data_IF_467672632606
#
_entry.id   IF_467672632606
#
_cell.length_a   1.000
_cell.length_b   1.000
_cell.length_c   1.000
_cell.angle_alpha   90.00
_cell.angle_beta   90.00
_cell.angle_gamma   90.00
#
_symmetry.space_group_name_H-M   'P 1'
#
loop_
_entity.id
_entity.type
_entity.pdbx_description
1 polymer ?
#
# COMPACT_ATOMS: atom_id res chain seq x y z
N UNK A 1 -43.95 0.81 -1.13
CA UNK A 1 -43.06 1.52 -2.26
C UNK A 1 -41.95 2.62 -1.60
N UNK A 2 -41.38 3.01 -0.35
CA UNK A 2 -40.88 3.73 0.39
C UNK A 2 -39.55 2.85 0.72
N UNK A 3 -39.51 1.49 1.27
CA UNK A 3 -38.74 0.94 1.36
C UNK A 3 -37.60 0.26 0.34
N UNK A 4 -38.17 -0.11 -1.01
CA UNK A 4 -37.23 -0.23 -1.97
C UNK A 4 -36.27 0.43 -2.45
N UNK A 5 -36.41 2.25 -2.13
CA UNK A 5 -35.63 3.29 -2.97
C UNK A 5 -34.63 3.68 -1.55
N UNK A 6 -34.99 3.06 -0.59
CA UNK A 6 -33.97 3.26 0.58
C UNK A 6 -32.99 2.47 0.03
N UNK A 7 -33.03 1.35 0.03
CA UNK A 7 -32.27 0.68 -0.52
C UNK A 7 -31.38 0.32 -1.22
N UNK A 8 -31.74 0.57 -2.70
CA UNK A 8 -31.24 1.43 -3.76
C UNK A 8 -30.38 2.50 -3.80
N UNK A 9 -30.46 3.49 -2.88
CA UNK A 9 -29.83 4.66 -2.46
C UNK A 9 -28.60 4.16 -1.18
N UNK A 10 -28.84 2.91 -0.91
CA UNK A 10 -27.42 2.55 0.26
C UNK A 10 -26.51 1.45 -1.11
N UNK A 11 -26.91 1.05 -1.18
CA UNK A 11 -26.23 0.16 -2.63
C UNK A 11 -25.67 1.11 -3.60
N UNK A 12 -26.31 1.84 -4.18
CA UNK A 12 -25.63 2.98 -5.25
C UNK A 12 -24.17 3.79 -4.51
N UNK A 13 -24.52 4.38 -3.02
CA UNK A 13 -23.71 5.24 -2.45
C UNK A 13 -22.65 4.10 -1.83
N UNK A 14 -22.71 2.63 -1.71
CA UNK A 14 -21.19 1.93 -1.38
C UNK A 14 -20.75 1.15 -3.06
N UNK A 15 -21.79 1.16 -3.66
CA UNK A 15 -21.14 0.94 -5.48
C UNK A 15 -20.42 2.01 -6.12
N UNK A 16 -20.80 3.61 -5.65
CA UNK A 16 -20.19 5.12 -5.66
C UNK A 16 -18.92 5.05 -5.12
N UNK A 17 -18.92 4.48 -4.03
CA UNK A 17 -17.66 4.95 -2.83
C UNK A 17 -16.41 3.85 -3.09
N UNK A 18 -16.84 2.45 -3.67
CA UNK A 18 -16.18 1.40 -3.96
C UNK A 18 -15.43 1.49 -5.03
N UNK A 19 -16.12 2.79 -6.10
CA UNK A 19 -15.82 2.67 -7.60
C UNK A 19 -15.14 3.79 -7.62
N UNK A 20 -14.91 5.24 -6.54
CA UNK A 20 -13.97 5.99 -6.59
C UNK A 20 -13.19 5.70 -5.43
N UNK A 21 -13.23 4.83 -4.66
CA UNK A 21 -12.11 4.29 -4.18
C UNK A 21 -10.82 3.20 -4.68
N UNK A 22 -11.33 2.59 -5.65
CA UNK A 22 -11.01 1.61 -6.73
C UNK A 22 -10.33 2.79 -7.80
N UNK A 23 -10.99 3.78 -8.33
CA UNK A 23 -10.62 4.70 -9.13
C UNK A 23 -9.47 5.14 -8.56
N UNK A 24 -9.45 5.73 -7.22
CA UNK A 24 -8.17 6.52 -6.53
C UNK A 24 -6.98 5.24 -6.34
N UNK A 25 -7.13 4.22 -5.90
CA UNK A 25 -6.31 3.31 -5.68
C UNK A 25 -5.47 2.04 -7.42
N UNK A 26 -6.66 3.01 -8.29
CA UNK A 26 -6.04 2.50 -9.75
C UNK A 26 -4.72 2.86 -10.23
N UNK A 27 -4.95 4.45 -9.72
CA UNK A 27 -4.14 5.52 -10.74
C UNK A 27 -2.58 5.27 -9.98
N UNK A 28 -2.36 4.50 -9.06
CA UNK A 28 -1.15 4.19 -8.55
C UNK A 28 -0.39 3.35 -7.66
N UNK A 29 -0.65 2.02 -8.52
CA UNK A 29 0.20 1.44 -8.40
C UNK A 29 1.74 1.78 -9.30
N UNK A 30 1.57 2.57 -9.39
CA UNK A 30 2.97 3.00 -9.43
C UNK A 30 4.25 1.99 -9.51
N UNK A 31 4.37 1.26 -10.30
CA UNK A 31 5.40 0.50 -9.60
C UNK A 31 7.15 0.97 -9.59
N UNK A 32 7.22 1.44 -8.22
CA UNK A 32 8.43 2.00 -7.14
C UNK A 32 9.55 0.52 -7.89
N UNK A 33 10.27 0.86 -8.83
CA UNK A 33 11.71 0.02 -9.00
C UNK A 33 12.65 1.05 -8.31
N UNK A 34 12.75 0.03 -7.47
CA UNK A 34 14.62 0.54 -6.53
C UNK A 34 15.80 0.29 -7.26
N UNK A 35 16.91 1.58 -7.57
CA UNK A 35 17.81 1.22 -7.78
C UNK A 35 18.93 0.17 -6.79
N UNK A 36 18.49 -0.76 -6.50
CA UNK A 36 19.92 -1.54 -6.28
C UNK A 36 21.21 -2.01 -6.98
N UNK A 37 22.13 -1.45 -7.09
CA UNK A 37 23.41 -1.86 -7.71
C UNK A 37 23.56 -3.28 -7.50
N UNK A 38 23.26 -3.53 -6.36
CA UNK A 38 23.62 -4.99 -6.01
C UNK A 38 22.71 -6.36 -6.47
N UNK A 39 21.60 -6.37 -6.81
CA UNK A 39 20.78 -7.18 -7.24
C UNK A 39 20.82 -7.38 -9.04
N UNK A 40 21.12 -8.92 -9.56
CA UNK A 40 21.19 -9.09 -10.70
C UNK A 40 19.87 -9.03 -11.48
N UNK A 41 19.41 -8.48 -12.54
CA UNK A 41 18.57 -8.36 -13.36
C UNK A 41 17.94 -9.88 -13.70
N UNK A 42 16.39 -10.20 -13.32
CA UNK A 42 15.91 -11.36 -14.12
C UNK A 42 15.27 -11.50 -15.39
N UNK A 43 15.20 -12.19 -16.04
CA UNK A 43 14.52 -12.36 -17.09
C UNK A 43 12.86 -12.57 -16.61
N UNK A 44 12.40 -11.45 -17.59
CA UNK A 44 10.91 -12.06 -17.81
C UNK A 44 10.70 -13.29 -18.24
N UNK A 45 9.90 -14.53 -17.74
CA UNK A 45 9.23 -15.59 -18.11
C UNK A 45 8.53 -15.38 -19.37
N UNK A 46 7.90 -15.98 -20.56
CA UNK A 46 6.88 -16.08 -21.15
C UNK A 46 5.55 -16.55 -20.58
N UNK A 47 4.74 -15.36 -20.41
CA UNK A 47 3.41 -15.78 -19.85
C UNK A 47 2.32 -16.32 -21.34
N UNK A 48 1.37 -17.42 -20.57
CA UNK A 48 0.46 -17.88 -21.33
C UNK A 48 -0.55 -17.03 -21.22
N UNK A 49 -1.90 -17.70 -23.06
CA UNK A 49 -2.86 -16.72 -22.73
C UNK A 49 -3.54 -16.43 -21.70
N UNK A 50 -3.97 -17.29 -21.01
CA UNK A 50 -4.50 -17.20 -19.44
C UNK A 50 -4.02 -16.11 -18.82
N UNK A 51 -2.50 -16.11 -18.26
CA UNK A 51 -2.28 -14.99 -17.27
C UNK A 51 -2.10 -13.72 -18.32
N UNK A 52 -2.04 -13.74 -19.56
CA UNK A 52 -1.79 -12.48 -19.78
C UNK A 52 -3.61 -11.74 -20.04
N UNK A 53 -4.01 -12.61 -20.17
CA UNK A 53 -5.44 -11.96 -20.81
C UNK A 53 -7.30 -12.03 -19.74
N UNK A 54 -6.64 -13.12 -19.35
CA UNK A 54 -8.37 -13.53 -18.27
C UNK A 54 -7.84 -13.37 -16.84
N UNK A 55 -6.53 -13.83 -16.31
CA UNK A 55 -6.13 -13.64 -15.36
C UNK A 55 -6.76 -12.47 -14.46
N UNK A 56 -6.43 -11.51 -14.96
CA UNK A 56 -6.32 -10.19 -14.35
C UNK A 56 -8.15 -9.71 -14.51
N UNK A 57 -8.56 -10.16 -15.28
CA UNK A 57 -10.01 -9.84 -15.28
C UNK A 57 -10.96 -10.76 -13.72
N UNK A 58 -10.28 -11.62 -13.77
CA UNK A 58 -10.98 -12.95 -12.29
C UNK A 58 -10.54 -12.27 -11.61
N UNK A 59 -9.21 -11.72 -11.23
CA UNK A 59 -8.74 -11.08 -10.14
C UNK A 59 -9.53 -10.12 -9.10
N UNK A 60 -10.26 -8.84 -10.91
CA UNK A 60 -10.76 -7.99 -10.42
C UNK A 60 -11.73 -8.29 -10.21
N UNK A 61 -12.88 -9.15 -10.60
CA UNK A 61 -14.39 -9.99 -10.28
C UNK A 61 -13.82 -10.89 -9.04
N UNK A 62 -13.26 -11.30 -8.56
CA UNK A 62 -13.02 -11.85 -7.51
C UNK A 62 -12.76 -11.02 -6.29
N UNK A 63 -11.94 -10.08 -6.40
CA UNK A 63 -11.69 -9.20 -5.40
C UNK A 63 -13.01 -8.10 -4.94
N UNK A 64 -13.55 -7.65 -6.24
CA UNK A 64 -14.58 -6.80 -6.54
C UNK A 64 -15.72 -7.67 -5.47
N UNK A 65 -15.98 -8.71 -5.81
CA UNK A 65 -16.75 -9.44 -5.10
C UNK A 65 -16.43 -9.78 -3.99
N UNK A 66 -15.51 -9.96 -3.53
CA UNK A 66 -15.18 -10.13 -1.67
C UNK A 66 -15.54 -8.88 -1.26
N UNK A 67 -14.89 -7.74 -1.51
CA UNK A 67 -15.14 -6.77 -1.13
C UNK A 67 -16.55 -6.33 -0.68
N UNK A 68 -17.17 -6.58 -1.75
CA UNK A 68 -18.68 -6.30 -1.44
C UNK A 68 -19.70 -7.24 -1.06
N UNK A 69 -18.94 -8.58 -1.19
CA UNK A 69 -19.88 -9.53 -0.10
C UNK A 69 -19.87 -9.49 1.52
N UNK A 70 -18.26 -8.98 1.42
CA UNK A 70 -17.80 -9.43 2.77
C UNK A 70 -17.78 -7.66 3.62
N UNK A 71 -17.97 -6.88 2.71
CA UNK A 71 -18.11 -5.05 3.36
C UNK A 71 -18.53 -5.02 5.11
N UNK A 72 -19.90 -6.13 5.46
CA UNK A 72 -20.05 -6.14 6.78
C UNK A 72 -19.07 -6.28 7.51
N UNK A 73 -17.86 -7.55 7.36
CA UNK A 73 -17.38 -7.86 8.17
C UNK A 73 -16.19 -7.47 8.04
N UNK A 74 -15.62 -6.48 6.85
CA UNK A 74 -14.29 -5.50 6.90
C UNK A 74 -15.30 -4.11 8.11
N UNK A 75 -16.01 -4.14 8.25
CA UNK A 75 -16.46 -3.07 8.83
C UNK A 75 -16.22 -3.24 10.41
N UNK A 76 -16.81 -4.57 10.44
CA UNK A 76 -16.89 -5.46 11.99
C UNK A 76 -15.43 -5.32 12.42
N UNK A 77 -14.81 -6.11 11.50
CA UNK A 77 -13.32 -5.98 12.03
C UNK A 77 -12.65 -4.90 12.25
N UNK A 78 -12.75 -3.83 11.24
CA UNK A 78 -11.95 -2.61 11.38
C UNK A 78 -12.45 -1.92 12.95
N UNK A 79 -13.79 -2.00 13.31
CA UNK A 79 -14.30 -1.82 14.62
C UNK A 79 -13.40 -2.45 15.68
N UNK A 80 -13.33 -3.55 15.57
CA UNK A 80 -12.72 -4.60 16.57
C UNK A 80 -11.38 -4.28 16.89
N UNK A 81 -10.73 -3.91 15.76
CA UNK A 81 -9.24 -3.61 15.62
C UNK A 81 -9.19 -2.18 16.23
N UNK A 82 -9.82 -1.32 16.08
CA UNK A 82 -10.01 0.21 16.61
C UNK A 82 -10.50 -0.16 17.91
N UNK A 83 -11.71 -0.76 18.49
CA UNK A 83 -11.59 -0.60 20.03
C UNK A 83 -10.03 -1.87 20.82
N UNK A 84 -10.16 -2.84 20.29
CA UNK A 84 -8.90 -3.35 20.48
C UNK A 84 -7.35 -3.16 20.83
N UNK A 85 -6.80 -2.57 20.04
CA UNK A 85 -5.90 -2.19 19.41
C UNK A 85 -5.33 -0.88 18.92
N UNK A 86 -6.34 -0.03 19.00
CA UNK A 86 -6.38 1.29 18.45
C UNK A 86 -6.10 1.83 17.08
N UNK A 87 -5.37 3.14 16.80
CA UNK A 87 -5.23 3.58 15.40
C UNK A 87 -3.78 3.16 15.26
N UNK A 88 -3.23 3.39 14.40
CA UNK A 88 -4.28 2.85 12.84
C UNK A 88 -4.80 1.56 12.88
N UNK A 89 -5.87 1.33 11.94
CA UNK A 89 -6.71 0.07 11.93
C UNK A 89 -6.16 -0.88 11.00
N UNK A 90 -5.43 -0.37 9.51
CA UNK A 90 -4.51 -1.24 8.74
C UNK A 90 -3.17 -0.82 9.13
N UNK A 91 -2.72 -1.96 9.01
CA UNK A 91 -0.74 -2.38 8.87
C UNK A 91 -0.55 -2.37 7.56
N UNK A 92 0.62 -1.49 7.21
CA UNK A 92 1.24 -1.85 5.68
C UNK A 92 2.87 -2.42 5.89
N UNK A 93 3.25 -3.27 5.01
CA UNK A 93 4.49 -3.51 5.16
C UNK A 93 4.61 -3.75 3.50
N UNK A 94 6.19 -3.40 3.27
CA UNK A 94 6.58 -3.51 2.13
C UNK A 94 6.98 -4.43 1.50
N UNK A 95 6.87 -5.47 0.53
CA UNK A 95 6.99 -6.84 0.22
C UNK A 95 7.37 -6.26 -1.71
N UNK A 96 8.05 -7.44 -1.89
CA UNK A 96 8.50 -7.51 -3.08
C UNK A 96 7.63 -7.74 -4.17
N UNK A 97 7.30 -7.25 -5.49
CA UNK A 97 5.98 -7.73 -6.70
C UNK A 97 6.46 -7.97 -7.22
N UNK A 98 5.67 -7.57 -8.94
CA UNK A 98 6.35 -8.27 -9.92
C UNK A 98 7.54 -7.89 -10.17
N UNK A 99 8.45 -8.31 -11.34
CA UNK A 99 9.93 -7.66 -12.17
C UNK A 99 9.56 -6.47 -12.98
N UNK A 100 10.19 -5.51 -12.75
CA UNK A 100 9.92 -4.27 -13.52
C UNK A 100 10.68 -4.44 -15.20
N UNK A 101 10.38 -3.47 -16.18
CA UNK A 101 10.55 -3.54 -17.10
C UNK A 101 12.32 -3.17 -17.68
N UNK A 102 13.08 -3.57 -15.94
CA UNK A 102 14.68 -3.36 -15.79
C UNK A 102 14.90 -4.55 -15.38
N UNK A 103 13.95 -5.72 -15.46
CA UNK A 103 14.04 -7.15 -14.85
C UNK A 103 14.66 -7.18 -12.88
N UNK A 104 14.50 -5.77 -12.92
CA UNK A 104 14.26 -5.69 -11.05
C UNK A 104 12.70 -5.74 -10.54
N UNK A 105 12.63 -6.51 -9.08
CA UNK A 105 11.22 -6.54 -8.53
C UNK A 105 10.60 -4.96 -8.05
N UNK A 106 9.13 -4.72 -8.50
CA UNK A 106 8.90 -3.77 -7.92
C UNK A 106 8.72 -4.08 -6.57
N UNK A 107 8.68 -2.96 -5.43
CA UNK A 107 8.19 -2.74 -3.81
C UNK A 107 6.86 -2.50 -3.52
N UNK A 108 5.96 -3.04 -2.80
CA UNK A 108 4.70 -2.55 -2.88
C UNK A 108 4.61 -2.42 -1.06
N UNK A 109 3.26 -1.81 -1.20
CA UNK A 109 2.27 -1.79 0.39
C UNK A 109 1.17 -2.69 0.48
N UNK A 110 1.76 -3.97 1.16
CA UNK A 110 0.79 -4.88 1.57
C UNK A 110 0.05 -4.70 2.74
N UNK A 111 -1.39 -4.70 2.49
CA UNK A 111 -2.52 -4.04 3.23
C UNK A 111 -3.03 -5.24 4.03
N UNK A 112 -2.59 -4.93 5.78
CA UNK A 112 -3.58 -5.63 6.80
C UNK A 112 -4.10 -5.77 7.32
N UNK A 113 -5.24 -5.42 8.72
CA UNK A 113 -5.47 -5.56 9.53
C UNK A 113 -4.24 -5.45 10.63
N UNK A 114 -4.14 -4.50 11.62
CA UNK A 114 -3.57 -4.75 12.86
C UNK A 114 -3.57 -6.13 13.75
N UNK A 115 -2.70 -6.26 13.72
CA UNK A 115 -2.97 -7.30 14.86
C UNK A 115 -2.09 -7.58 16.30
N UNK A 116 -1.41 -6.64 16.55
CA UNK A 116 -0.31 -6.21 17.50
C UNK A 116 -0.76 -4.92 18.11
N UNK A 117 -0.01 -4.66 18.98
CA UNK A 117 0.24 -3.08 19.72
C UNK A 117 1.35 -2.72 19.10
N UNK A 118 1.40 -1.07 19.35
CA UNK A 118 2.63 -0.33 19.27
C UNK A 118 3.60 -0.06 20.62
N UNK A 119 3.22 -1.16 21.99
CA UNK A 119 4.16 -1.03 22.46
C UNK A 119 5.23 -1.00 22.34
N UNK A 120 5.96 -0.14 23.45
CA UNK A 120 7.39 0.32 23.43
C UNK A 120 8.19 -0.22 24.34
N UNK A 121 9.67 -0.16 24.73
CA UNK A 121 10.41 -0.36 26.28
C UNK A 121 11.03 1.36 26.32
N UNK A 122 11.76 1.86 27.30
CA UNK A 122 12.03 2.83 27.79
C UNK A 122 12.81 3.35 27.06
N UNK A 123 13.51 2.96 25.87
CA UNK A 123 14.31 3.64 24.69
C UNK A 123 13.67 3.74 23.60
N UNK A 124 12.20 3.24 23.52
CA UNK A 124 11.61 3.69 22.29
C UNK A 124 11.55 2.44 21.57
N UNK A 125 11.97 1.53 21.43
CA UNK A 125 12.01 0.58 20.65
C UNK A 125 10.71 -0.40 20.85
N UNK A 126 10.16 -0.96 19.70
CA UNK A 126 9.11 -1.45 19.72
C UNK A 126 9.29 -3.42 20.79
N UNK A 127 8.70 -3.34 21.40
CA UNK A 127 8.56 -4.66 22.09
C UNK A 127 8.68 -6.04 21.29
N UNK A 128 8.79 -6.67 21.95
CA UNK A 128 9.05 -8.34 21.00
C UNK A 128 8.11 -8.71 20.79
N UNK A 129 7.58 -9.28 19.41
CA UNK A 129 6.33 -9.46 19.07
C UNK A 129 5.37 -10.61 19.62
N UNK A 130 5.71 -11.52 20.20
CA UNK A 130 5.30 -12.30 21.15
C UNK A 130 4.81 -11.44 22.50
N UNK A 131 5.04 -10.45 22.88
CA UNK A 131 4.69 -9.41 24.24
C UNK A 131 3.66 -8.70 23.07
N UNK A 132 3.65 -7.93 22.04
CA UNK A 132 2.76 -7.14 21.12
C UNK A 132 1.69 -8.12 20.58
N UNK A 133 1.67 -9.52 20.31
CA UNK A 133 0.91 -10.04 19.81
C UNK A 133 -0.07 -10.49 20.85
N UNK A 134 -1.38 -9.80 20.78
CA UNK A 134 -2.52 -9.91 21.96
C UNK A 134 -3.50 -11.18 21.40
N UNK A 135 -4.47 -11.95 22.53
CA UNK A 135 -4.96 -13.24 22.29
C UNK A 135 -6.38 -12.69 21.03
N UNK A 136 -6.18 -11.32 20.82
CA UNK A 136 -7.17 -10.70 20.02
C UNK A 136 -6.31 -11.44 17.99
N UNK A 137 -5.08 -10.49 18.59
CA UNK A 137 -4.49 -10.70 17.15
C UNK A 137 -4.04 -11.99 16.75
N UNK A 138 -4.06 -12.99 17.57
CA UNK A 138 -3.80 -14.24 17.32
C UNK A 138 -4.96 -14.96 16.90
N UNK A 139 -6.17 -14.42 17.15
CA UNK A 139 -7.67 -14.66 17.01
C UNK A 139 -7.73 -14.66 15.57
N UNK A 140 -7.55 -13.30 15.23
CA UNK A 140 -7.70 -12.81 13.87
C UNK A 140 -6.37 -13.10 12.59
N UNK A 141 -5.77 -13.64 12.64
CA UNK A 141 -4.53 -14.38 12.32
C UNK A 141 -4.75 -15.66 12.05
N UNK A 142 -5.08 -16.76 12.82
CA UNK A 142 -5.51 -17.95 13.12
C UNK A 142 -7.04 -17.83 12.29
N UNK A 143 -7.74 -17.16 11.93
CA UNK A 143 -8.98 -17.46 11.02
C UNK A 143 -8.76 -16.18 9.68
N UNK A 144 -7.25 -15.94 9.60
CA UNK A 144 -6.95 -15.16 8.41
C UNK A 144 -7.74 -13.81 8.12
N UNK A 145 -8.09 -13.17 9.07
CA UNK A 145 -9.30 -12.14 9.18
C UNK A 145 -8.27 -11.04 8.95
N UNK A 146 -7.32 -10.95 9.08
CA UNK A 146 -5.85 -9.46 8.77
C UNK A 146 -5.77 -10.07 7.46
N UNK A 147 -5.84 -10.65 6.96
CA UNK A 147 -5.45 -10.52 5.54
C UNK A 147 -6.64 -9.90 4.33
N UNK A 148 -7.80 -9.70 5.04
CA UNK A 148 -9.25 -9.24 4.62
C UNK A 148 -8.65 -8.22 3.48
N UNK A 149 -7.72 -7.05 4.01
CA UNK A 149 -7.48 -5.58 2.92
C UNK A 149 -6.24 -6.07 2.28
N UNK A 150 -5.87 -7.61 1.92
CA UNK A 150 -5.25 -7.77 0.78
C UNK A 150 -5.80 -7.56 -0.72
N UNK A 151 -7.36 -7.94 -0.65
CA UNK A 151 -8.23 -7.77 -1.88
C UNK A 151 -8.51 -6.12 -2.69
N UNK A 152 -7.60 -5.24 -1.91
CA UNK A 152 -7.28 -3.88 -2.22
C UNK A 152 -6.53 -3.62 -3.24
N UNK A 153 -5.03 -4.31 -2.49
CA UNK A 153 -3.61 -4.98 -3.39
C UNK A 153 -4.69 -5.62 -4.76
N UNK A 154 -5.47 -6.70 -4.10
CA UNK A 154 -5.73 -7.07 -5.83
C UNK A 154 -6.28 -6.06 -7.24
N UNK A 155 -7.11 -5.36 -6.09
CA UNK A 155 -7.56 -4.38 -7.18
C UNK A 155 -6.49 -3.29 -7.74
N UNK A 156 -5.76 -2.87 -7.09
CA UNK A 156 -4.89 -2.09 -7.35
C UNK A 156 -3.83 -3.10 -8.29
N UNK A 157 -4.02 -4.00 -8.40
CA UNK A 157 -3.23 -4.75 -9.77
C UNK A 157 -1.38 -4.83 -9.02
N UNK A 158 -0.92 -4.66 -7.66
CA UNK A 158 0.24 -5.32 -6.90
C UNK A 158 -0.06 -6.71 -6.84
N UNK A 159 -1.12 -7.78 -6.31
CA UNK A 159 -1.63 -8.65 -6.13
C UNK A 159 -2.40 -9.36 -7.50
N UNK A 160 -2.61 -10.59 -6.78
CA UNK A 160 -3.63 -11.65 -7.57
C UNK A 160 -4.08 -12.24 -6.53
N UNK A 161 -5.14 -12.89 -6.83
CA UNK A 161 -6.13 -14.18 -5.96
C UNK A 161 -5.00 -14.84 -5.99
N UNK A 162 -4.60 -15.48 -7.25
CA UNK A 162 -3.63 -16.75 -6.79
C UNK A 162 -2.09 -16.35 -7.48
N UNK A 163 -1.23 -16.69 -6.36
CA UNK A 163 0.50 -16.30 -6.83
C UNK A 163 1.25 -16.90 -6.12
N UNK A 164 2.52 -16.53 -5.97
CA UNK A 164 3.60 -17.08 -5.04
C UNK A 164 3.24 -16.22 -3.86
N UNK A 165 3.06 -16.19 -2.81
CA UNK A 165 3.03 -15.42 -1.57
C UNK A 165 3.96 -14.77 -1.07
N UNK A 166 3.83 -13.28 -1.29
CA UNK A 166 5.07 -12.31 -1.24
C UNK A 166 5.24 -12.30 0.42
N UNK A 167 6.47 -12.90 0.06
CA UNK A 167 7.60 -12.80 1.56
C UNK A 167 8.22 -11.71 1.28
N UNK A 168 9.39 -10.84 2.59
CA UNK A 168 10.01 -10.07 2.94
C UNK A 168 10.80 -9.49 2.05
N UNK A 169 10.96 -7.91 1.87
CA UNK A 169 12.01 -8.34 1.43
C UNK A 169 13.85 -8.26 1.97
N UNK A 170 13.35 -8.47 2.86
CA UNK A 170 15.08 -9.17 3.17
C UNK A 170 15.24 -10.40 3.20
N UNK A 171 14.11 -11.14 2.82
CA UNK A 171 14.07 -12.45 2.68
C UNK A 171 14.74 -12.87 0.86
N UNK A 172 13.98 -11.63 -0.08
CA UNK A 172 14.04 -11.38 -1.12
C UNK A 172 16.03 -11.39 -1.41
N UNK A 173 16.91 -10.50 -0.38
CA UNK A 173 18.11 -10.83 -0.61
C UNK A 173 18.83 -11.65 -0.53
N UNK A 174 18.23 -12.93 0.32
CA UNK A 174 19.21 -13.70 0.28
C UNK A 174 18.16 -15.00 -0.81
N UNK A 175 17.46 -15.00 -1.96
CA UNK A 175 17.66 -15.84 -2.69
C UNK A 175 18.01 -15.77 -3.87
N UNK A 176 18.53 -16.78 -4.58
CA UNK A 176 19.17 -16.85 -5.80
C UNK A 176 18.34 -16.56 -6.52
N UNK A 177 19.00 -16.22 -7.77
CA UNK A 177 18.63 -16.13 -9.16
C UNK A 177 17.16 -16.21 -9.28
N UNK A 178 17.25 -18.05 -9.92
CA UNK A 178 16.28 -19.08 -9.90
C UNK A 178 15.15 -18.56 -9.16
N UNK A 179 15.19 -18.41 -7.67
CA UNK A 179 14.43 -19.03 -6.46
C UNK A 179 14.11 -16.79 -6.65
N UNK A 180 14.34 -16.16 -6.90
CA UNK A 180 13.90 -15.00 -7.44
C UNK A 180 12.59 -14.57 -8.30
N UNK A 181 12.97 -15.96 -9.73
CA UNK A 181 12.03 -16.14 -10.75
C UNK A 181 10.43 -16.33 -10.44
N UNK A 182 10.50 -16.22 -9.37
CA UNK A 182 8.97 -16.45 -8.88
C UNK A 182 8.40 -14.80 -8.89
N UNK A 183 8.92 -13.71 -9.08
CA UNK A 183 8.55 -12.81 -8.84
C UNK A 183 8.72 -12.49 -10.57
N UNK A 184 8.49 -13.46 -11.61
CA UNK A 184 7.92 -13.13 -12.90
C UNK A 184 6.26 -13.39 -12.77
N UNK A 185 5.81 -13.65 -11.77
CA UNK A 185 4.31 -13.85 -11.62
C UNK A 185 3.79 -12.90 -10.31
N UNK A 186 2.62 -12.13 -10.44
CA UNK A 186 2.33 -11.56 -9.27
C UNK A 186 1.85 -11.86 -7.92
N UNK A 187 2.72 -11.68 -7.45
CA UNK A 187 2.48 -12.37 -5.63
C UNK A 187 0.88 -12.46 -5.25
N UNK A 188 0.25 -13.60 -5.01
CA UNK A 188 -0.59 -14.32 -4.38
C UNK A 188 -1.27 -13.94 -2.93
N UNK A 189 -2.49 -13.83 -2.94
CA UNK A 189 -3.22 -14.03 -1.64
C UNK A 189 -3.11 -15.35 -1.35
N UNK A 190 -3.34 -16.52 -2.08
CA UNK A 190 -3.27 -17.83 -1.96
C UNK A 190 -2.12 -18.38 -3.11
N UNK A 191 -1.77 -19.69 -2.92
CA UNK A 191 -0.59 -19.82 -4.01
C UNK A 191 -0.55 -21.58 -3.69
N UNK A 192 0.34 -21.90 -4.72
CA UNK A 192 0.99 -23.83 -5.04
C UNK A 192 1.23 -24.29 -3.27
N UNK A 193 2.39 -23.12 -2.54
CA UNK A 193 2.89 -23.29 -1.61
C UNK A 193 2.13 -23.65 -0.28
N UNK A 194 1.14 -22.19 -0.31
CA UNK A 194 0.26 -22.43 0.76
C UNK A 194 -0.79 -23.60 0.74
N UNK A 195 -1.22 -24.11 -0.21
CA UNK A 195 -1.89 -25.53 -0.33
C UNK A 195 -1.42 -26.57 -0.38
N UNK A 196 0.46 -26.73 -0.15
CA UNK A 196 1.16 -28.01 -0.42
C UNK A 196 1.68 -27.85 0.94
N UNK A 197 1.61 -27.09 2.30
CA UNK A 197 2.03 -27.28 3.93
C UNK A 197 2.10 -25.59 4.78
N UNK A 198 1.82 -24.69 3.64
CA UNK A 198 2.08 -23.20 4.68
C UNK A 198 3.44 -23.42 5.37
N UNK A 199 3.29 -23.16 6.65
CA UNK A 199 4.80 -23.06 7.15
C UNK A 199 5.06 -24.17 7.74
N UNK A 200 4.60 -25.34 7.71
CA UNK A 200 4.74 -26.78 8.07
C UNK A 200 6.15 -26.85 6.85
N UNK A 201 6.64 -26.79 6.03
CA UNK A 201 7.36 -27.13 4.82
C UNK A 201 8.48 -26.16 5.24
N UNK A 202 9.48 -26.64 4.39
CA UNK A 202 10.96 -26.20 5.00
C UNK A 202 11.20 -24.51 3.37
N UNK A 203 12.08 -23.88 3.92
CA UNK A 203 11.81 -22.68 3.18
C UNK A 203 12.23 -23.16 1.42
N UNK A 204 13.29 -24.22 0.94
CA UNK A 204 13.66 -24.43 -0.05
C UNK A 204 12.44 -25.39 -0.47
N UNK A 205 11.47 -26.03 -0.40
CA UNK A 205 10.44 -26.59 -0.77
C UNK A 205 9.21 -25.25 -0.66
N UNK A 206 9.33 -24.38 -0.38
CA UNK A 206 8.05 -23.48 -0.32
C UNK A 206 8.69 -22.38 -1.61
N UNK A 207 9.93 -22.16 -1.95
CA UNK A 207 10.47 -21.50 -2.75
C UNK A 207 10.37 -22.79 -4.09
N UNK A 208 10.73 -23.98 -4.13
CA UNK A 208 10.06 -24.79 -5.15
C UNK A 208 8.77 -24.94 -5.75
N UNK A 209 7.83 -24.78 -4.72
CA UNK A 209 6.37 -25.28 -5.03
C UNK A 209 6.02 -23.45 -6.14
N UNK A 210 6.83 -22.45 -5.59
CA UNK A 210 6.40 -21.32 -6.18
C UNK A 210 7.15 -21.21 -7.75
N UNK A 211 8.49 -21.69 -7.93
CA UNK A 211 8.77 -21.75 -8.97
C UNK A 211 7.84 -23.42 -9.98
N UNK A 212 7.83 -24.15 -9.27
CA UNK A 212 6.25 -24.89 -9.97
C UNK A 212 5.46 -24.58 -10.57
N UNK A 213 4.74 -23.44 -9.68
CA UNK A 213 3.33 -22.86 -10.06
C UNK A 213 4.09 -21.41 -11.28
N UNK A 214 4.97 -20.78 -11.15
CA UNK A 214 5.30 -20.12 -12.42
C UNK A 214 5.74 -20.63 -13.85
N UNK A 215 6.24 -21.89 -13.65
CA UNK A 215 6.59 -22.54 -14.65
C UNK A 215 4.44 -22.83 -15.56
N UNK A 216 3.95 -23.15 -14.37
CA UNK A 216 2.92 -23.99 -15.12
C UNK A 216 1.24 -23.18 -14.71
N UNK A 217 1.38 -21.84 -14.98
CA UNK A 217 0.27 -20.83 -14.61
C UNK A 217 -0.92 -21.39 -15.80
N UNK A 218 -1.90 -21.65 -15.11
CA UNK A 218 -3.25 -21.69 -15.84
C UNK A 218 -4.72 -22.09 -14.83
N UNK A 219 -5.58 -21.42 -16.06
CA UNK A 219 -6.98 -21.50 -15.34
C UNK A 219 -7.04 -22.94 -14.49
N UNK A 220 -6.63 -23.82 -14.90
CA UNK A 220 -7.41 -25.31 -13.80
C UNK A 220 -6.42 -25.43 -12.57
N UNK A 221 -5.48 -25.09 -13.05
CA UNK A 221 -4.49 -24.93 -12.01
C UNK A 221 -4.49 -23.97 -10.92
N UNK A 222 -4.72 -22.38 -11.11
CA UNK A 222 -5.61 -21.66 -10.29
C UNK A 222 -7.06 -21.84 -9.85
N UNK A 223 -8.02 -22.71 -10.08
CA UNK A 223 -9.03 -22.93 -10.06
C UNK A 223 -8.90 -24.45 -8.96
N UNK A 224 -8.32 -24.88 -9.40
CA UNK A 224 -7.70 -26.14 -8.26
C UNK A 224 -6.86 -25.89 -7.00
N UNK A 225 -6.38 -24.33 -6.68
CA UNK A 225 -5.44 -23.86 -5.65
C UNK A 225 -6.60 -23.42 -4.77
N UNK A 226 -7.42 -22.85 -5.40
CA UNK A 226 -8.75 -22.19 -4.92
C UNK A 226 -9.34 -23.12 -3.86
N UNK A 227 -9.87 -24.04 -4.97
CA UNK A 227 -10.53 -25.40 -4.07
C UNK A 227 -9.88 -25.94 -2.62
N UNK A 228 -8.62 -25.86 -3.05
CA UNK A 228 -7.51 -26.85 -1.80
C UNK A 228 -7.12 -25.44 -0.64
N UNK A 229 -7.58 -24.33 -0.76
CA UNK A 229 -7.17 -22.97 -0.08
C UNK A 229 -8.75 -23.14 0.84
N UNK A 230 -9.83 -23.28 0.19
CA UNK A 230 -10.85 -23.35 0.89
C UNK A 230 -11.26 -24.77 1.44
N UNK A 231 -10.94 -25.55 1.00
CA UNK A 231 -10.93 -27.12 1.90
C UNK A 231 -9.60 -26.98 2.95
N UNK A 232 -8.79 -26.50 3.21
CA UNK A 232 -7.79 -26.24 4.30
C UNK A 232 -8.56 -25.28 5.45
N UNK A 233 -8.70 -24.28 4.72
CA UNK A 233 -9.37 -22.92 5.71
C UNK A 233 -10.43 -24.00 6.57
N UNK A 234 -11.48 -24.69 6.08
CA UNK A 234 -12.80 -25.42 6.40
C UNK A 234 -12.47 -26.84 7.35
N UNK A 235 -11.48 -27.71 6.65
CA UNK A 235 -11.42 -29.18 6.97
C UNK A 235 -9.96 -29.32 8.42
N UNK A 236 -8.69 -28.71 7.40
CA UNK A 236 -7.85 -28.60 8.02
C UNK A 236 -7.04 -27.41 8.61
N UNK A 237 -7.35 -26.87 10.11
CA UNK A 237 -6.52 -25.69 10.78
C UNK A 237 -4.95 -25.67 11.28
N UNK A 238 -4.36 -27.07 10.13
CA UNK A 238 -3.00 -27.27 10.27
C UNK A 238 -2.01 -26.43 9.63
N UNK A 239 -1.50 -26.34 10.21
CA UNK A 239 0.33 -25.01 9.68
C UNK A 239 -0.29 -23.48 9.78
N UNK A 240 -1.14 -22.87 10.36
CA UNK A 240 -1.51 -21.89 10.92
C UNK A 240 0.08 -21.25 11.65
N UNK A 241 0.71 -21.67 13.23
CA UNK A 241 1.78 -21.42 13.57
C UNK A 241 2.93 -22.41 13.15
N UNK A 242 4.01 -22.19 13.41
CA UNK A 242 5.34 -23.02 12.95
C UNK A 242 5.91 -23.05 14.39
N UNK A 243 5.24 -24.10 15.34
CA UNK A 243 6.21 -23.99 16.59
C UNK A 243 5.62 -23.57 17.70
N UNK A 244 4.51 -22.99 17.84
CA UNK A 244 4.24 -22.04 18.63
C UNK A 244 4.80 -20.31 18.07
N UNK A 245 5.10 -20.10 17.59
CA UNK A 245 5.87 -18.87 17.10
C UNK A 245 5.00 -17.94 17.01
N UNK A 246 5.21 -16.39 17.57
CA UNK A 246 4.18 -15.65 17.13
C UNK A 246 4.81 -15.36 15.82
N UNK A 247 5.15 -15.36 14.93
CA UNK A 247 5.84 -14.78 13.98
C UNK A 247 7.04 -16.12 13.00
N UNK A 248 6.43 -16.66 11.82
CA UNK A 248 6.78 -17.20 11.19
C UNK A 248 8.99 -17.35 11.05
N UNK A 249 9.70 -18.24 11.04
CA UNK A 249 11.31 -17.76 11.00
C UNK A 249 11.24 -17.32 9.73
N UNK A 250 12.03 -15.92 9.09
CA UNK A 250 12.58 -15.40 8.30
C UNK A 250 13.38 -16.41 7.50
N UNK A 251 13.45 -16.23 6.03
CA UNK A 251 14.52 -17.08 5.13
C UNK A 251 15.64 -16.75 5.35
N UNK A 252 16.25 -15.76 5.75
CA UNK A 252 17.82 -15.36 6.17
C UNK A 252 18.18 -15.71 7.31
N UNK A 253 17.20 -15.81 8.38
CA UNK A 253 17.51 -16.34 10.03
C UNK A 253 17.34 -17.84 9.75
N UNK A 254 16.44 -18.47 9.47
CA UNK A 254 16.75 -20.11 8.92
C UNK A 254 18.03 -20.07 8.10
N UNK A 255 18.45 -19.00 7.06
CA UNK A 255 19.53 -19.95 6.24
C UNK A 255 20.89 -19.65 7.55
N UNK A 256 20.79 -18.46 8.51
CA UNK A 256 21.82 -18.25 9.60
C UNK A 256 21.87 -19.68 10.31
N UNK A 257 20.92 -19.99 10.94
CA UNK A 257 20.30 -21.21 11.87
C UNK A 257 20.86 -22.16 11.45
N UNK A 258 20.69 -22.56 10.42
CA UNK A 258 21.29 -23.63 9.97
C UNK A 258 22.43 -23.99 8.83
N UNK A 259 23.27 -22.64 9.38
CA UNK A 259 24.85 -23.08 8.86
C UNK A 259 24.53 -22.75 7.18
N UNK A 260 23.73 -22.13 6.52
CA UNK A 260 23.80 -21.98 5.41
C UNK A 260 24.36 -20.79 4.73
N UNK A 261 24.75 -19.77 5.42
CA UNK A 261 24.89 -18.54 5.41
C UNK A 261 25.77 -18.05 6.70
N UNK A 262 26.93 -17.68 6.16
CA UNK A 262 27.96 -16.81 7.15
C UNK A 262 27.31 -15.37 7.77
N UNK A 263 27.33 -15.18 8.98
CA UNK A 263 27.30 -14.26 9.53
C UNK A 263 27.53 -12.97 9.22
N UNK A 264 28.73 -12.61 8.46
CA UNK A 264 29.01 -11.56 7.67
C UNK A 264 28.56 -11.04 6.63
N UNK A 265 28.11 -12.16 5.57
CA UNK A 265 27.35 -12.31 4.33
C UNK A 265 25.69 -11.74 4.96
N UNK A 266 25.08 -12.74 5.68
CA UNK A 266 23.64 -12.18 7.05
C UNK A 266 23.91 -10.92 7.03
N UNK A 267 24.89 -9.83 7.52
CA UNK A 267 24.67 -8.84 7.51
C UNK A 267 24.57 -8.01 6.52
N UNK A 268 26.01 -8.24 5.54
CA UNK A 268 25.24 -7.47 3.84
C UNK A 268 24.40 -7.62 3.46
N UNK A 269 23.38 -8.27 3.32
CA UNK A 269 22.48 -8.68 2.81
C UNK A 269 21.18 -8.55 3.51
N UNK A 270 21.24 -8.06 5.04
CA UNK A 270 20.17 -7.06 5.84
C UNK A 270 20.59 -5.53 5.32
N UNK A 271 21.53 -5.39 5.50
CA UNK A 271 22.50 -3.93 4.81
C UNK A 271 21.38 -3.32 3.70
N UNK A 272 21.94 -4.14 2.59
CA UNK A 272 21.11 -4.16 1.36
C UNK A 272 19.63 -4.21 1.34
N UNK A 273 19.15 -5.46 2.17
CA UNK A 273 17.38 -5.00 2.27
C UNK A 273 16.89 -4.06 3.16
N UNK A 274 17.74 -3.03 3.72
CA UNK A 274 17.28 -1.70 4.39
C UNK A 274 17.76 -0.61 3.78
N UNK A 275 18.74 -0.81 2.50
CA UNK A 275 18.63 0.22 1.36
C UNK A 275 17.58 0.02 0.27
N UNK A 276 17.22 -0.71 -0.23
CA UNK A 276 16.19 -0.91 -0.62
C UNK A 276 14.83 -0.42 -0.34
N UNK A 277 14.78 -0.99 0.89
CA UNK A 277 13.52 0.07 1.70
C UNK A 277 13.36 1.54 1.66
N UNK A 278 14.31 2.01 1.79
CA UNK A 278 14.68 3.25 1.89
C UNK A 278 15.37 4.31 0.56
N UNK A 279 15.69 3.16 -0.32
CA UNK A 279 14.85 3.44 -1.79
C UNK A 279 13.86 3.56 -2.20
N UNK A 280 12.83 2.83 -1.65
CA UNK A 280 11.66 2.92 -2.09
C UNK A 280 10.98 3.78 -1.46
N UNK A 281 11.44 4.24 0.34
CA UNK A 281 10.64 5.66 1.05
C UNK A 281 11.39 6.44 0.11
N UNK A 282 12.47 6.95 -0.26
CA UNK A 282 13.07 8.10 -0.81
C UNK A 282 12.25 8.26 -2.12
N UNK A 283 11.87 7.31 -2.93
CA UNK A 283 10.89 7.96 -4.50
C UNK A 283 9.66 7.75 -4.12
N UNK A 284 8.96 7.47 -2.83
CA UNK A 284 7.82 7.99 -2.59
C UNK A 284 7.96 9.43 -1.70
N UNK A 285 9.02 9.29 -1.13
CA UNK A 285 8.93 11.43 -0.12
C UNK A 285 9.18 12.36 -1.99
N UNK A 286 9.62 11.65 -2.69
CA UNK A 286 9.92 12.68 -4.33
C UNK A 286 8.73 12.03 -4.58
N UNK A 287 7.57 11.60 -4.50
CA UNK A 287 6.47 11.14 -5.26
C UNK A 287 5.43 11.59 -4.05
N UNK A 288 5.39 12.36 -3.08
CA UNK A 288 4.65 13.04 -2.57
C UNK A 288 2.98 13.57 -3.34
N UNK A 289 2.14 13.36 -3.10
CA UNK A 289 0.60 14.07 -3.90
C UNK A 289 0.95 14.96 -3.26
N UNK A 290 0.81 15.18 -4.59
CA UNK A 290 0.99 17.55 -4.90
C UNK A 290 -0.80 17.72 -4.90
N UNK A 291 -0.89 18.63 -3.38
CA UNK A 291 -2.23 19.26 -3.44
C UNK A 291 -2.14 21.06 -3.39
N UNK A 292 -2.80 21.25 -4.59
CA UNK A 292 -2.97 22.60 -4.95
C UNK A 292 -4.62 23.20 -3.95
N UNK A 293 -3.98 23.82 -3.22
CA UNK A 293 -5.28 24.68 -2.27
C UNK A 293 -5.21 26.06 -3.03
N UNK A 294 -6.42 26.57 -3.35
CA UNK A 294 -6.39 28.19 -4.23
C UNK A 294 -7.41 28.50 -3.16
N UNK A 295 -7.01 29.87 -3.07
CA UNK A 295 -7.67 30.58 -2.73
C UNK A 295 -7.82 31.81 -3.07
N UNK A 296 -8.76 33.61 -2.80
CA UNK A 296 -8.87 34.32 -3.60
C UNK A 296 -7.77 35.55 -2.58
N UNK A 297 -7.34 35.37 -1.14
CA UNK A 297 -6.44 36.03 -0.45
C UNK A 297 -6.35 35.28 0.43
N UNK A 298 -4.94 35.86 1.04
CA UNK A 298 -4.30 35.05 2.66
C UNK A 298 -5.39 34.87 3.84
N UNK A 299 -5.62 35.88 4.05
CA UNK A 299 -6.48 35.76 5.22
C UNK A 299 -7.61 34.72 5.49
N UNK A 300 -7.77 34.52 4.02
CA UNK A 300 -9.26 33.12 4.01
C UNK A 300 -8.93 32.20 4.02
N UNK A 301 -6.81 31.73 3.68
CA UNK A 301 -6.30 30.41 4.10
C UNK A 301 -6.14 30.16 5.69
N UNK A 302 -5.59 31.86 6.15
CA UNK A 302 -5.58 31.26 7.63
C UNK A 302 -6.79 31.35 8.75
N UNK A 303 -7.74 31.83 8.30
CA UNK A 303 -8.97 31.42 9.20
C UNK A 303 -9.80 30.14 8.61
N UNK A 304 -10.12 29.71 7.97
CA UNK A 304 -10.48 28.68 7.16
C UNK A 304 -10.14 27.79 6.97
N UNK A 305 -8.56 27.76 6.12
CA UNK A 305 -7.99 26.26 5.69
C UNK A 305 -6.92 26.06 6.02
N UNK A 306 -6.08 26.68 7.56
CA UNK A 306 -5.29 26.26 8.51
C UNK A 306 -4.85 24.89 8.96
N UNK A 307 -6.30 24.59 9.43
CA UNK A 307 -6.22 23.40 9.80
C UNK A 307 -5.99 21.95 8.56
N UNK A 308 -6.60 22.72 7.91
CA UNK A 308 -6.95 21.67 6.40
C UNK A 308 -5.58 21.27 5.73
N UNK A 309 -4.76 22.54 5.91
CA UNK A 309 -3.60 22.92 5.57
C UNK A 309 -2.47 21.46 6.25
N UNK A 310 -2.24 22.09 7.67
CA UNK A 310 -1.48 21.10 8.17
C UNK A 310 -2.08 19.66 8.06
N UNK A 311 -3.34 18.86 8.14
CA UNK A 311 -4.00 18.06 8.05
C UNK A 311 -3.31 17.42 6.57
N UNK A 312 -3.28 17.87 5.46
CA UNK A 312 -3.12 17.37 4.81
C UNK A 312 -1.05 17.09 4.59
N UNK A 313 -0.82 18.26 4.98
CA UNK A 313 0.54 18.19 5.01
C UNK A 313 1.35 16.75 6.10
N UNK A 314 0.38 16.86 6.96
CA UNK A 314 1.25 16.04 8.38
C UNK A 314 0.26 14.64 8.83
N UNK A 315 -0.92 14.65 8.22
CA UNK A 315 -1.43 13.48 7.87
C UNK A 315 -1.49 12.46 6.83
N UNK A 316 -1.21 13.28 5.80
CA UNK A 316 -1.51 12.70 4.50
C UNK A 316 -0.44 12.53 3.64
N UNK A 317 0.85 13.40 4.35
CA UNK A 317 1.76 13.25 3.72
C UNK A 317 1.70 13.86 2.21
N UNK A 318 1.55 14.95 2.47
CA UNK A 318 1.26 15.49 0.99
C UNK A 318 2.25 16.60 0.85
N UNK A 319 2.86 16.99 -0.62
CA UNK A 319 3.51 17.82 -1.14
C UNK A 319 2.28 19.52 -1.27
N UNK A 320 2.53 20.05 -0.74
CA UNK A 320 1.20 21.20 -0.19
C UNK A 320 1.71 22.44 -0.73
N UNK A 321 0.71 22.52 -1.89
CA UNK A 321 0.73 24.15 -2.74
C UNK A 321 -0.43 25.35 -2.59
N UNK A 322 -0.06 25.91 -2.08
CA UNK A 322 -0.91 27.48 -1.80
C UNK A 322 -1.00 28.45 -3.20
N UNK A 323 -1.82 28.52 -3.88
CA UNK A 323 -2.31 29.81 -4.74
C UNK A 323 -3.30 30.53 -4.03
N UNK A 324 -2.98 32.20 -3.95
CA UNK A 324 -3.65 33.32 -3.30
C UNK A 324 -2.71 34.18 -3.94
N UNK A 325 -3.58 35.52 -3.69
CA UNK A 325 -3.14 36.64 -3.82
C UNK A 325 -2.61 36.97 -2.57
N UNK A 326 -1.15 37.18 -2.53
CA UNK A 326 -0.51 37.08 -0.84
C UNK A 326 0.22 38.95 -1.27
N UNK A 327 -0.38 39.70 -2.34
CA UNK A 327 0.50 41.27 -2.41
C UNK A 327 -0.87 42.32 -1.68
N UNK A 328 -2.40 41.42 -2.07
CA UNK A 328 -3.73 41.77 -1.41
C UNK A 328 -3.97 41.71 0.13
N UNK A 329 -3.64 43.00 0.75
CA UNK A 329 -3.70 42.63 2.49
C UNK A 329 -5.21 43.08 2.16
N UNK A 330 -6.19 42.81 2.51
CA UNK A 330 -7.81 43.42 3.45
C UNK A 330 -7.36 44.41 4.42
N UNK A 331 -8.34 44.52 5.12
CA UNK A 331 -8.04 46.10 6.44
C UNK A 331 -7.63 45.49 7.35
N UNK A 332 -7.16 44.01 7.29
CA UNK A 332 -5.71 43.56 8.93
C UNK A 332 -5.03 44.00 8.43
N UNK A 333 -4.32 44.41 9.25
CA UNK A 333 -2.66 44.56 9.68
C UNK A 333 -1.35 43.94 8.90
N UNK A 334 -0.78 45.06 8.07
CA UNK A 334 0.17 44.71 7.00
C UNK A 334 1.31 43.43 7.87
N UNK A 335 1.30 43.66 8.93
CA UNK A 335 2.69 43.34 9.70
C UNK A 335 2.12 41.59 9.81
N UNK A 336 1.04 41.38 10.47
CA UNK A 336 0.35 39.99 10.50
C UNK A 336 0.10 39.31 9.95
N UNK A 337 0.15 39.94 7.83
CA UNK A 337 -0.13 39.23 7.17
C UNK A 337 1.09 38.64 6.93
N UNK A 338 2.25 39.28 6.73
CA UNK A 338 3.57 38.87 6.65
C UNK A 338 4.04 38.47 7.32
N UNK A 339 3.54 38.19 8.71
CA UNK A 339 4.09 37.05 9.74
C UNK A 339 3.59 35.81 9.52
N UNK A 340 2.29 35.68 8.93
CA UNK A 340 1.45 34.78 8.16
C UNK A 340 2.24 33.98 7.05
N UNK A 341 2.94 34.49 6.06
CA UNK A 341 3.34 33.99 5.13
C UNK A 341 4.63 33.52 5.13
N UNK A 342 5.34 34.13 6.41
CA UNK A 342 6.46 33.72 6.60
C UNK A 342 6.19 32.56 7.47
N UNK A 343 5.36 32.21 7.96
CA UNK A 343 4.90 31.06 9.10
C UNK A 343 5.11 30.03 7.85
N UNK A 344 3.96 30.32 6.64
CA UNK A 344 3.51 28.48 5.92
C UNK A 344 4.76 28.90 5.43
N UNK A 345 5.83 29.67 4.94
CA UNK A 345 7.32 29.19 4.24
C UNK A 345 7.68 28.27 4.83
N UNK A 346 8.05 28.46 6.52
CA UNK A 346 9.11 28.22 7.28
C UNK A 346 8.27 26.46 7.49
N UNK A 347 7.26 26.91 7.66
CA UNK A 347 6.39 25.31 7.70
C UNK A 347 6.31 24.62 6.48
N UNK A 348 7.13 24.76 5.64
CA UNK A 348 7.85 24.05 4.03
C UNK A 348 6.08 24.32 3.19
N UNK A 349 5.33 24.80 3.21
CA UNK A 349 4.76 25.20 1.74
C UNK A 349 4.84 26.15 1.16
N UNK A 350 4.58 25.81 -0.26
CA UNK A 350 5.21 26.25 -1.36
C UNK A 350 4.05 26.98 -2.16
N UNK A 351 4.35 28.36 -1.80
CA UNK A 351 3.29 29.53 -2.17
C UNK A 351 3.31 29.62 -3.66
N UNK A 352 2.33 30.12 -4.33
CA UNK A 352 2.38 30.85 -5.57
C UNK A 352 1.57 32.00 -5.47
N UNK A 353 1.91 33.25 -5.66
CA UNK A 353 1.13 34.85 -5.51
C UNK A 353 0.20 34.29 -7.43
N UNK A 354 -0.69 34.71 -7.03
CA UNK A 354 -1.73 34.95 -8.18
C UNK A 354 -2.51 35.59 -7.71
N UNK A 355 -2.92 37.03 -8.76
CA UNK A 355 -3.73 38.22 -8.56
C UNK A 355 -4.54 37.81 -8.89
N UNK A 356 -5.93 37.12 -8.20
CA UNK A 356 -7.41 37.36 -8.38
C UNK A 356 -7.86 38.49 -7.79
N UNK A 357 -9.08 39.15 -9.24
CA UNK A 357 -9.66 40.18 -8.76
C UNK A 357 -10.74 39.34 -7.54
N UNK A 358 -11.50 40.62 -7.17
CA UNK A 358 -11.83 40.11 -6.18
C UNK A 358 -13.64 40.19 -6.93
N UNK A 359 -13.82 40.60 -8.27
CA UNK A 359 -14.91 40.56 -9.16
C UNK A 359 -14.51 39.45 -10.07
N UNK A 360 -15.75 38.26 -10.06
CA UNK A 360 -15.04 37.26 -10.64
C UNK A 360 -15.47 37.11 -12.11
N UNK A 361 -15.74 38.21 -12.77
CA UNK A 361 -16.16 38.91 -14.36
C UNK A 361 -14.98 39.86 -14.65
N UNK A 362 -14.23 40.12 -13.59
CA UNK A 362 -12.74 41.17 -13.96
C UNK A 362 -11.99 40.57 -14.97
N UNK A 363 -11.62 41.45 -16.37
CA UNK A 363 -10.73 40.85 -16.73
C UNK A 363 -9.37 40.65 -16.45
N UNK A 364 -8.85 41.35 -15.19
CA UNK A 364 -7.83 40.40 -14.34
C UNK A 364 -7.52 39.24 -14.20
N UNK A 365 -8.89 38.39 -13.82
CA UNK A 365 -9.04 37.11 -13.53
C UNK A 365 -8.52 36.24 -14.89
N UNK A 366 -8.41 36.66 -16.13
CA UNK A 366 -8.09 36.24 -17.32
C UNK A 366 -6.77 35.44 -17.37
N UNK A 367 -5.87 36.81 -16.51
CA UNK A 367 -4.42 36.34 -16.31
C UNK A 367 -3.96 35.44 -15.67
N UNK A 368 -4.61 35.30 -13.74
CA UNK A 368 -4.87 34.51 -12.39
C UNK A 368 -5.42 33.29 -13.49
N UNK A 369 -6.31 32.90 -14.24
CA UNK A 369 -6.58 31.90 -15.02
C UNK A 369 -5.56 31.12 -15.45
N UNK A 370 -4.76 31.88 -16.34
CA UNK A 370 -3.27 31.61 -17.15
C UNK A 370 -2.27 31.15 -16.63
N UNK A 371 -1.96 31.69 -15.33
CA UNK A 371 -1.22 31.61 -14.31
C UNK A 371 -1.37 30.02 -13.39
N UNK A 372 -2.79 30.00 -13.03
CA UNK A 372 -2.76 28.88 -12.53
C UNK A 372 -3.24 28.00 -13.12
N UNK A 373 -3.57 28.30 -14.83
CA UNK A 373 -3.61 26.80 -15.73
C UNK A 373 -1.97 25.87 -15.81
N UNK A 374 -1.25 26.98 -15.91
CA UNK A 374 -0.02 27.06 -15.82
C UNK A 374 0.78 26.00 -14.58
N UNK A 375 0.34 26.61 -13.01
CA UNK A 375 0.91 25.89 -12.40
C UNK A 375 0.38 24.03 -12.07
N UNK A 376 -1.32 24.75 -12.41
CA UNK A 376 -1.76 23.04 -12.28
C UNK A 376 -0.98 21.91 -13.59
N UNK A 377 -0.82 22.56 -14.36
CA UNK A 377 0.19 21.69 -15.72
C UNK A 377 1.35 21.50 -15.24
N UNK A 378 2.22 22.44 -14.94
CA UNK A 378 3.45 22.14 -13.97
C UNK A 378 3.61 21.13 -12.96
N UNK A 379 2.33 20.89 -11.90
CA UNK A 379 2.62 20.19 -11.17
C UNK A 379 1.67 18.63 -11.03
N UNK A 380 1.24 18.42 -12.34
CA UNK A 380 0.63 17.28 -13.45
C UNK A 380 -0.35 17.03 -12.32
N UNK A 381 -1.70 17.92 -12.05
CA UNK A 381 -2.74 17.82 -11.66
C UNK A 381 -3.70 17.57 -12.00
N UNK A 382 -4.48 16.37 -12.07
CA UNK A 382 -5.57 15.59 -12.67
C UNK A 382 -7.21 16.06 -12.55
N UNK A 383 -7.31 16.71 -11.30
CA UNK A 383 -8.66 16.58 -10.58
C UNK A 383 -7.89 17.84 -9.59
N UNK A 384 -9.44 18.58 -9.86
CA UNK A 384 -9.91 19.47 -8.72
C UNK A 384 -10.88 18.87 -8.15
#
# INVERSE_FOLDING_TARGET
>A
MKKSKKFALLTGAVVGATAIAAHVMKKKAEKTTYEADLIEPIEKRKMGLYEKYCKRILDIACATAAIVVFSPLYLGVAALVKLKLGSPVLFTQDRPGLIGKDGKETVFKMYKFRTMTDERDENGELLPDDVRLTKFGKWLRNTSLDELPEAFNILNGTMSVIGPRPQLVRDMTFMTKEQRARHTAKPGLSGLAQVNGRNGISWEEKLDWDRKYIQNVSFAGDVKIIFDTVKKAFIKQEGITQDDMATAEDFGDWLLRTEKVAEVEYEAKQKQAKSILNGSETLESENKKKVLVVASVVSFIEWFNKENLEYLKNNLNCEVHVACNFDYMDDTDETRTREYIAKLKKEGFILHNIHFARNPWGKDNISAYKQLKTIINKLSLIHI
#
